data_IF_494331794934
#
_entry.id   IF_494331794934
#
_cell.length_a   1.000
_cell.length_b   1.000
_cell.length_c   1.000
_cell.angle_alpha   90.00
_cell.angle_beta   90.00
_cell.angle_gamma   90.00
#
_symmetry.space_group_name_H-M   'P 1'
#
loop_
_entity.id
_entity.type
_entity.pdbx_description
1 polymer ?
#
# COMPACT_ATOMS: atom_id res chain seq x y z
N UNK A 1 -54.29 3.07 -10.35
CA UNK A 1 -53.99 4.52 -10.62
C UNK A 1 -52.59 5.17 -9.10
N UNK A 2 -51.44 4.42 -9.18
CA UNK A 2 -50.62 4.51 -8.48
C UNK A 2 -49.79 5.83 -7.85
N UNK A 3 -50.20 6.50 -7.21
CA UNK A 3 -49.88 7.69 -6.67
C UNK A 3 -48.11 7.71 -6.15
N UNK A 4 -47.18 8.34 -6.70
CA UNK A 4 -46.07 8.61 -6.31
C UNK A 4 -45.98 8.84 -5.19
N UNK A 5 -45.77 8.40 -3.90
CA UNK A 5 -45.28 8.61 -2.72
C UNK A 5 -44.50 9.23 -3.09
N UNK A 6 -44.11 10.51 -2.97
CA UNK A 6 -43.21 11.32 -2.78
C UNK A 6 -41.91 11.41 -1.73
N UNK A 7 -41.27 9.98 -1.95
CA UNK A 7 -39.92 9.42 -1.35
C UNK A 7 -38.76 10.78 -1.06
N UNK A 8 -39.05 11.79 -0.18
CA UNK A 8 -37.57 12.94 -0.40
C UNK A 8 -36.42 11.82 0.30
N UNK A 9 -35.60 12.00 -0.13
CA UNK A 9 -34.26 11.35 0.16
C UNK A 9 -33.18 12.55 0.82
N UNK A 10 -32.30 11.92 1.73
CA UNK A 10 -31.76 13.25 1.82
C UNK A 10 -30.26 12.62 2.48
N UNK A 11 -29.30 12.94 2.16
CA UNK A 11 -27.49 12.83 2.77
C UNK A 11 -27.38 13.02 4.08
N UNK A 12 -27.22 11.58 4.56
CA UNK A 12 -27.24 11.81 5.98
C UNK A 12 -25.50 11.43 6.22
N UNK A 13 -25.03 12.59 7.13
CA UNK A 13 -23.49 12.04 7.70
C UNK A 13 -23.30 12.04 8.89
N UNK A 14 -22.96 10.78 8.56
CA UNK A 14 -22.50 9.88 9.70
C UNK A 14 -21.04 10.39 9.85
N UNK A 15 -20.50 10.87 11.41
CA UNK A 15 -18.85 11.16 11.68
C UNK A 15 -18.63 10.15 12.70
N UNK A 16 -17.40 8.97 12.10
CA UNK A 16 -16.73 7.75 12.99
C UNK A 16 -15.61 8.33 13.31
N UNK A 17 -15.09 9.49 13.44
CA UNK A 17 -14.07 10.13 13.40
C UNK A 17 -13.89 10.28 15.21
N UNK A 18 -12.55 10.15 16.01
CA UNK A 18 -12.98 10.22 17.20
C UNK A 18 -12.71 8.14 17.61
N UNK A 19 -13.20 7.35 16.96
CA UNK A 19 -13.61 6.03 17.32
C UNK A 19 -14.69 5.91 17.80
N UNK A 20 -16.31 6.72 17.83
CA UNK A 20 -17.18 6.60 18.87
C UNK A 20 -17.77 5.21 19.31
N UNK A 21 -17.98 5.10 20.71
CA UNK A 21 -19.06 3.52 21.16
C UNK A 21 -20.20 3.79 19.98
N UNK A 22 -20.95 2.27 20.01
CA UNK A 22 -21.96 2.29 18.95
C UNK A 22 -22.93 3.31 19.48
N UNK A 23 -23.37 3.38 20.71
CA UNK A 23 -24.80 4.02 21.45
C UNK A 23 -23.92 5.51 21.71
N UNK A 24 -23.25 6.29 21.65
CA UNK A 24 -22.77 7.63 21.67
C UNK A 24 -23.13 7.78 20.01
N UNK A 25 -22.68 7.27 18.99
CA UNK A 25 -23.01 7.37 17.66
C UNK A 25 -24.31 7.20 17.26
N UNK A 26 -25.26 6.39 18.18
CA UNK A 26 -26.92 6.46 18.14
C UNK A 26 -27.07 8.10 18.51
N UNK A 27 -26.66 8.05 19.44
CA UNK A 27 -26.93 9.58 20.76
C UNK A 27 -26.59 10.57 19.67
N UNK A 28 -26.17 11.12 18.91
CA UNK A 28 -25.41 11.99 18.30
C UNK A 28 -26.15 12.02 16.39
N UNK A 29 -26.73 10.45 16.37
CA UNK A 29 -27.99 10.50 15.03
C UNK A 29 -28.79 10.95 15.23
N UNK A 30 -29.76 10.52 16.23
CA UNK A 30 -30.91 10.57 16.54
C UNK A 30 -31.30 12.15 16.67
N UNK A 31 -31.02 13.24 16.72
CA UNK A 31 -31.47 14.37 16.65
C UNK A 31 -30.90 15.35 15.57
N UNK A 32 -29.66 14.72 14.70
CA UNK A 32 -29.54 14.74 12.82
C UNK A 32 -30.39 14.43 12.24
N UNK A 33 -31.14 13.00 12.81
CA UNK A 33 -32.02 12.32 12.16
C UNK A 33 -33.65 12.73 12.22
N UNK A 34 -33.92 13.44 13.39
CA UNK A 34 -35.32 13.62 13.46
C UNK A 34 -34.93 15.74 13.11
N UNK A 35 -34.18 16.16 13.06
CA UNK A 35 -34.00 17.56 12.48
C UNK A 35 -33.93 17.39 11.05
N UNK A 36 -33.63 16.13 10.28
CA UNK A 36 -33.59 16.25 8.67
C UNK A 36 -34.88 16.29 8.24
N UNK A 37 -35.32 15.45 9.42
CA UNK A 37 -37.33 15.17 9.14
C UNK A 37 -38.02 16.59 8.92
N UNK A 38 -37.53 17.25 9.98
CA UNK A 38 -38.27 18.99 9.85
C UNK A 38 -37.74 19.37 8.55
N UNK A 39 -37.39 18.91 7.46
CA UNK A 39 -36.67 19.17 6.06
C UNK A 39 -37.38 18.35 5.33
N UNK A 40 -38.51 17.77 5.33
CA UNK A 40 -38.55 16.11 4.48
C UNK A 40 -39.49 17.09 3.01
N UNK A 41 -39.80 17.95 3.15
CA UNK A 41 -40.52 18.84 1.68
C UNK A 41 -39.65 19.28 1.08
N UNK A 42 -37.93 19.32 1.47
CA UNK A 42 -37.00 20.38 0.53
C UNK A 42 -36.94 19.21 -0.61
N UNK A 43 -36.49 20.05 -1.52
CA UNK A 43 -36.85 19.04 -3.21
C UNK A 43 -35.37 18.82 -2.97
N UNK A 44 -34.13 17.16 -3.41
CA UNK A 44 -33.20 17.18 -3.99
C UNK A 44 -32.25 18.05 -4.65
N UNK A 45 -32.94 18.71 -5.27
CA UNK A 45 -32.11 19.77 -6.58
C UNK A 45 -31.73 20.84 -5.81
N UNK A 46 -32.35 21.24 -5.08
CA UNK A 46 -32.27 22.63 -4.28
C UNK A 46 -30.77 22.42 -3.07
N UNK A 47 -31.09 21.74 -2.84
CA UNK A 47 -29.58 20.80 -1.54
C UNK A 47 -28.40 20.53 -3.06
N UNK A 48 -27.95 20.02 -3.93
CA UNK A 48 -27.46 20.13 -4.82
C UNK A 48 -26.92 21.54 -5.33
N UNK A 49 -28.34 22.46 -5.93
CA UNK A 49 -27.68 23.30 -6.19
C UNK A 49 -27.55 24.45 -4.83
N UNK A 50 -27.81 24.61 -4.02
CA UNK A 50 -26.89 25.40 -2.66
C UNK A 50 -25.61 24.86 -2.44
N UNK A 51 -25.45 23.44 -2.53
CA UNK A 51 -23.84 22.71 -1.81
C UNK A 51 -22.64 22.81 -3.33
N UNK A 52 -23.38 23.76 -4.34
CA UNK A 52 -22.69 23.95 -5.52
C UNK A 52 -21.26 22.76 -5.74
N UNK A 53 -22.00 21.36 -5.81
CA UNK A 53 -21.61 20.49 -6.34
C UNK A 53 -21.93 19.93 -7.87
N UNK A 54 -20.51 19.73 -8.59
CA UNK A 54 -20.61 19.89 -10.36
C UNK A 54 -20.97 18.97 -10.32
N UNK A 55 -22.41 18.95 -11.49
CA UNK A 55 -22.62 17.44 -11.93
C UNK A 55 -22.01 16.94 -13.24
N UNK A 56 -21.36 16.44 -12.86
CA UNK A 56 -20.84 15.28 -13.37
C UNK A 56 -21.50 14.01 -14.14
N UNK A 57 -22.16 13.94 -15.41
CA UNK A 57 -22.79 12.86 -15.65
C UNK A 57 -24.18 12.67 -14.86
N UNK A 58 -25.06 11.97 -15.51
CA UNK A 58 -26.41 11.65 -14.82
C UNK A 58 -26.50 10.45 -13.16
N UNK A 59 -24.81 11.11 -12.41
CA UNK A 59 -25.10 10.56 -11.30
C UNK A 59 -25.21 10.88 -9.82
N UNK A 60 -25.92 10.56 -8.62
CA UNK A 60 -26.21 11.14 -7.36
C UNK A 60 -25.59 11.99 -6.64
N UNK A 61 -24.63 13.13 -7.08
CA UNK A 61 -23.53 13.89 -6.53
C UNK A 61 -23.75 13.86 -5.22
N UNK A 62 -24.59 13.51 -4.43
CA UNK A 62 -24.56 13.50 -2.84
C UNK A 62 -24.38 12.08 -2.35
N UNK A 63 -24.71 11.02 -2.93
CA UNK A 63 -24.60 10.14 -2.29
C UNK A 63 -24.49 8.67 -3.26
N UNK A 64 -23.99 8.15 -3.00
CA UNK A 64 -23.94 6.41 -4.26
C UNK A 64 -24.91 5.01 -3.47
N UNK A 65 -25.07 5.42 -2.17
CA UNK A 65 -25.51 4.05 -1.35
C UNK A 65 -26.91 5.07 -0.71
N UNK A 66 -27.89 3.99 -0.60
CA UNK A 66 -28.95 4.27 -0.19
C UNK A 66 -29.73 3.46 1.04
N UNK A 67 -30.18 3.84 2.08
CA UNK A 67 -30.60 2.79 3.17
C UNK A 67 -32.28 3.22 3.47
N UNK A 68 -33.09 2.51 3.49
CA UNK A 68 -34.25 2.76 3.79
C UNK A 68 -34.69 2.10 4.99
N UNK A 69 -35.31 2.47 5.91
CA UNK A 69 -35.74 2.31 6.76
C UNK A 69 -37.43 1.89 6.97
N UNK A 70 -38.43 1.48 6.77
CA UNK A 70 -39.48 1.16 6.70
C UNK A 70 -40.21 0.63 7.73
N UNK A 71 -40.87 1.07 8.76
CA UNK A 71 -42.30 0.69 9.74
C UNK A 71 -43.68 0.58 8.71
N UNK A 72 -44.15 -0.41 8.61
CA UNK A 72 -45.50 -0.67 8.11
C UNK A 72 -46.62 -0.54 8.77
N UNK A 73 -47.48 0.11 9.07
CA UNK A 73 -48.58 0.37 10.02
C UNK A 73 -49.40 -1.11 10.26
N UNK A 74 -49.77 -1.81 11.32
CA UNK A 74 -50.34 -2.62 11.58
C UNK A 74 -52.17 -1.92 11.94
N UNK A 75 -53.54 -2.46 11.03
CA UNK A 75 -53.47 -2.72 10.25
C UNK A 75 -53.92 -2.38 9.13
N UNK A 76 -53.39 -1.98 7.89
CA UNK A 76 -54.08 -1.69 6.71
C UNK A 76 -53.49 -2.52 5.44
N UNK A 77 -52.95 -3.51 5.26
CA UNK A 77 -52.95 -4.53 4.64
C UNK A 77 -53.49 -5.73 5.05
N UNK A 78 -54.14 -6.82 3.93
CA UNK A 78 -54.68 -7.87 4.43
C UNK A 78 -53.47 -9.18 4.41
N UNK A 79 -53.61 -10.28 5.29
CA UNK A 79 -52.48 -10.88 5.47
C UNK A 79 -51.62 -11.84 4.49
N UNK A 80 -52.56 -12.03 3.69
CA UNK A 80 -52.44 -12.17 2.32
C UNK A 80 -51.04 -11.81 1.82
N UNK A 81 -51.03 -10.29 1.71
CA UNK A 81 -49.52 -9.40 1.52
C UNK A 81 -48.44 -9.72 2.13
N UNK A 82 -48.63 -9.90 3.76
CA UNK A 82 -47.33 -10.47 4.87
C UNK A 82 -46.85 -12.13 4.22
N UNK A 83 -47.91 -12.68 3.87
CA UNK A 83 -47.54 -14.17 3.11
C UNK A 83 -47.14 -14.23 1.88
N UNK A 84 -47.54 -12.89 0.86
CA UNK A 84 -46.66 -12.44 -0.17
C UNK A 84 -45.14 -12.42 0.02
N UNK A 85 -45.13 -11.17 1.16
CA UNK A 85 -43.77 -11.05 1.27
C UNK A 85 -43.15 -11.80 1.84
N UNK A 86 -43.38 -13.12 2.48
CA UNK A 86 -42.73 -14.23 2.92
C UNK A 86 -42.75 -15.25 2.04
N UNK A 87 -43.43 -15.23 0.88
CA UNK A 87 -43.51 -16.31 0.31
C UNK A 87 -43.69 -16.24 -1.36
N UNK A 88 -43.09 -14.98 -1.73
CA UNK A 88 -42.75 -14.22 -2.62
C UNK A 88 -41.43 -14.97 -3.22
N UNK A 89 -41.04 -15.70 -4.04
CA UNK A 89 -39.82 -15.34 -4.55
C UNK A 89 -38.99 -13.99 -4.33
N UNK A 90 -37.82 -13.50 -4.23
CA UNK A 90 -37.78 -12.30 -3.71
C UNK A 90 -37.69 -11.45 -5.28
N UNK A 91 -38.04 -11.49 -6.62
CA UNK A 91 -38.42 -11.03 -7.61
C UNK A 91 -39.55 -10.11 -7.48
N UNK A 92 -41.15 -10.38 -7.26
CA UNK A 92 -42.15 -9.64 -7.58
C UNK A 92 -42.56 -8.15 -7.22
N UNK A 93 -41.95 -8.32 -6.15
CA UNK A 93 -42.42 -6.74 -5.20
C UNK A 93 -41.70 -6.03 -5.78
N UNK A 94 -40.30 -6.47 -6.19
CA UNK A 94 -39.30 -5.15 -6.04
C UNK A 94 -38.52 -4.99 -7.26
N UNK A 95 -38.88 -5.23 -8.58
CA UNK A 95 -38.43 -5.19 -9.45
C UNK A 95 -38.22 -4.01 -10.06
N UNK A 96 -37.66 -3.23 -9.68
CA UNK A 96 -37.29 -1.72 -10.24
C UNK A 96 -35.79 -1.51 -10.67
N UNK A 97 -35.47 -1.42 -11.78
CA UNK A 97 -33.91 -1.12 -11.90
C UNK A 97 -33.24 -0.19 -10.36
N UNK A 98 -31.76 -0.87 -10.27
CA UNK A 98 -31.51 -0.40 -8.93
C UNK A 98 -30.87 1.37 -9.34
N UNK A 99 -31.63 1.96 -8.17
CA UNK A 99 -31.41 3.66 -8.33
C UNK A 99 -30.35 4.28 -7.93
N UNK A 100 -29.59 2.84 -7.08
CA UNK A 100 -28.37 3.40 -6.80
C UNK A 100 -27.51 2.66 -7.05
N UNK A 101 -26.10 2.79 -6.44
CA UNK A 101 -25.16 1.57 -6.74
C UNK A 101 -25.15 0.59 -5.92
N UNK A 102 -25.63 0.67 -4.55
CA UNK A 102 -26.45 -0.10 -3.85
C UNK A 102 -26.98 0.52 -2.78
N UNK A 103 -28.52 -0.15 -3.01
CA UNK A 103 -29.82 0.26 -2.34
C UNK A 103 -30.37 -0.98 -0.82
N UNK A 104 -29.95 -0.53 0.06
CA UNK A 104 -30.32 -1.56 1.43
C UNK A 104 -31.92 -0.98 2.10
N UNK A 105 -32.74 -1.57 2.37
CA UNK A 105 -34.24 -2.00 2.36
C UNK A 105 -34.64 -2.85 3.88
N UNK A 106 -34.82 -2.26 5.17
CA UNK A 106 -35.18 -2.87 5.79
C UNK A 106 -36.45 -2.46 6.54
N UNK A 107 -37.54 -3.79 6.68
CA UNK A 107 -38.73 -3.74 6.81
C UNK A 107 -39.01 -4.50 8.10
N UNK A 108 -39.53 -3.84 9.04
CA UNK A 108 -39.75 -4.27 10.75
C UNK A 108 -41.42 -5.38 10.39
N UNK A 109 -41.06 -6.74 10.11
CA UNK A 109 -41.75 -7.94 10.30
C UNK A 109 -43.17 -7.41 11.64
N UNK A 110 -44.04 -6.80 11.28
CA UNK A 110 -44.85 -6.73 12.34
C UNK A 110 -45.59 -7.91 13.36
N UNK A 111 -45.64 -9.43 13.43
CA UNK A 111 -45.69 -10.44 13.64
C UNK A 111 -44.37 -11.13 14.59
N UNK A 112 -43.74 -10.77 13.80
CA UNK A 112 -42.22 -11.91 14.51
C UNK A 112 -41.02 -10.82 15.02
N UNK A 113 -41.67 -9.77 15.10
CA UNK A 113 -40.65 -8.80 15.72
C UNK A 113 -39.08 -8.87 15.06
N UNK A 114 -39.06 -9.00 14.00
CA UNK A 114 -37.63 -9.60 13.39
C UNK A 114 -37.89 -8.16 12.06
N UNK A 115 -36.44 -7.81 11.51
CA UNK A 115 -36.17 -7.28 10.30
C UNK A 115 -35.99 -8.22 8.63
N UNK A 116 -37.02 -7.97 8.29
CA UNK A 116 -36.64 -7.97 6.90
C UNK A 116 -35.52 -6.97 5.82
N UNK A 117 -34.80 -7.42 5.35
CA UNK A 117 -33.67 -7.14 4.70
C UNK A 117 -33.80 -7.60 3.34
N UNK A 118 -33.61 -6.30 1.69
CA UNK A 118 -33.45 -6.67 1.13
C UNK A 118 -32.04 -5.52 0.29
N UNK A 119 -31.06 -6.33 -0.48
CA UNK A 119 -30.25 -5.53 -1.24
C UNK A 119 -30.10 -5.07 -2.35
N UNK A 120 -30.37 -4.00 -3.24
CA UNK A 120 -30.20 -3.70 -4.30
C UNK A 120 -29.06 -3.30 -4.64
N UNK A 121 -28.18 -3.25 -5.78
CA UNK A 121 -27.27 -3.42 -6.20
C UNK A 121 -27.09 -3.49 -7.99
N UNK A 122 -26.05 -2.72 -8.41
CA UNK A 122 -25.51 -2.17 -9.79
C UNK A 122 -24.58 -3.53 -10.10
N UNK A 123 -24.79 -4.89 -10.86
CA UNK A 123 -24.01 -5.76 -11.39
C UNK A 123 -22.56 -5.65 -11.79
N UNK A 124 -22.26 -4.46 -12.52
CA UNK A 124 -20.90 -3.70 -13.16
C UNK A 124 -20.48 -3.59 -11.79
N UNK A 125 -20.77 -3.11 -10.92
CA UNK A 125 -20.09 -2.44 -9.25
C UNK A 125 -19.91 -3.76 -8.53
N UNK A 126 -21.04 -4.77 -8.15
CA UNK A 126 -21.13 -5.84 -6.80
C UNK A 126 -21.80 -7.06 -7.86
N UNK A 127 -20.70 -7.77 -7.71
CA UNK A 127 -21.38 -9.35 -7.76
C UNK A 127 -22.22 -10.06 -6.77
N UNK A 128 -22.85 -11.46 -7.57
CA UNK A 128 -24.23 -11.30 -6.14
C UNK A 128 -23.24 -12.55 -4.91
N UNK A 129 -22.08 -12.93 -5.13
CA UNK A 129 -21.02 -13.07 -4.07
C UNK A 129 -20.73 -12.41 -2.97
N UNK A 130 -20.46 -11.32 -3.60
CA UNK A 130 -19.98 -10.07 -2.92
C UNK A 130 -20.98 -9.57 -2.13
N UNK A 131 -22.25 -9.46 -2.71
CA UNK A 131 -23.47 -8.72 -2.34
C UNK A 131 -23.82 -9.82 -1.13
N UNK A 132 -24.14 -10.92 -1.19
CA UNK A 132 -24.46 -12.31 -0.02
C UNK A 132 -23.27 -12.05 0.98
N UNK A 133 -21.88 -11.59 1.02
CA UNK A 133 -21.04 -11.39 2.08
C UNK A 133 -21.36 -10.17 2.77
N UNK A 134 -21.23 -9.23 1.95
CA UNK A 134 -22.02 -7.65 2.42
C UNK A 134 -23.24 -8.22 3.26
N UNK A 135 -23.95 -8.28 2.75
CA UNK A 135 -25.23 -8.71 3.64
C UNK A 135 -25.26 -9.70 5.03
N UNK A 136 -24.23 -11.00 4.93
CA UNK A 136 -23.66 -11.29 6.43
C UNK A 136 -23.03 -10.70 6.80
N UNK A 137 -21.61 -9.72 6.67
CA UNK A 137 -20.81 -8.90 7.32
C UNK A 137 -21.74 -8.19 7.95
N UNK A 138 -23.21 -7.18 7.62
CA UNK A 138 -24.24 -6.51 7.97
C UNK A 138 -25.08 -6.85 9.47
N UNK A 139 -25.02 -8.10 8.78
CA UNK A 139 -25.72 -9.18 9.91
C UNK A 139 -24.50 -9.09 11.23
N UNK A 140 -23.91 -9.70 11.18
CA UNK A 140 -22.57 -9.79 12.20
C UNK A 140 -22.25 -8.05 12.98
N UNK A 141 -22.38 -7.54 12.03
CA UNK A 141 -22.34 -5.83 12.55
C UNK A 141 -23.10 -5.48 13.61
N UNK A 142 -24.35 -5.75 12.78
CA UNK A 142 -25.64 -5.14 13.86
C UNK A 142 -25.84 -5.74 14.73
N UNK A 143 -25.71 -7.43 15.55
CA UNK A 143 -25.33 -8.66 16.16
C UNK A 143 -24.25 -8.23 17.27
N UNK A 144 -22.70 -7.70 16.81
CA UNK A 144 -21.76 -7.12 17.79
C UNK A 144 -22.18 -6.00 17.95
N UNK A 145 -22.91 -4.90 17.41
CA UNK A 145 -23.12 -3.82 18.22
C UNK A 145 -24.17 -3.73 19.22
N UNK A 146 -25.41 -4.92 19.05
CA UNK A 146 -26.49 -5.03 20.16
C UNK A 146 -25.42 -5.48 21.17
N UNK A 147 -24.62 -6.67 21.23
CA UNK A 147 -24.26 -7.28 22.14
C UNK A 147 -23.21 -6.41 22.93
N UNK A 148 -22.39 -5.70 22.17
CA UNK A 148 -21.75 -4.64 22.99
C UNK A 148 -21.64 -3.16 22.44
N UNK A 149 -23.11 -2.38 22.90
CA UNK A 149 -23.08 -1.08 22.43
C UNK A 149 -22.32 0.12 22.83
N UNK A 150 -21.54 -0.25 23.84
CA UNK A 150 -20.07 0.52 24.56
C UNK A 150 -19.03 0.68 23.94
N UNK A 151 -18.68 -0.56 23.11
CA UNK A 151 -17.51 -0.70 22.05
C UNK A 151 -17.42 0.36 21.30
N UNK A 152 -16.63 1.14 20.44
CA UNK A 152 -15.24 1.52 19.38
C UNK A 152 -16.55 0.93 18.13
N UNK A 153 -17.22 1.74 17.33
CA UNK A 153 -17.78 0.96 16.02
C UNK A 153 -16.75 0.51 15.58
N UNK A 154 -15.54 0.67 15.46
CA UNK A 154 -14.22 0.31 14.96
C UNK A 154 -13.86 -0.94 14.95
N UNK A 155 -14.52 -1.44 15.90
CA UNK A 155 -13.62 -2.54 17.39
C UNK A 155 -14.88 -3.98 17.18
N UNK A 156 -15.95 -3.61 16.42
CA UNK A 156 -16.87 -4.55 16.10
C UNK A 156 -16.48 -5.61 14.90
N UNK A 157 -16.66 -6.53 15.45
CA UNK A 157 -16.75 -7.76 14.14
C UNK A 157 -17.49 -7.66 13.00
N UNK A 158 -16.69 -7.61 12.12
CA UNK A 158 -17.36 -6.75 10.74
C UNK A 158 -17.47 -8.40 9.88
N UNK A 159 -16.43 -9.48 10.18
CA UNK A 159 -16.37 -10.74 9.05
C UNK A 159 -17.40 -11.55 10.24
N UNK A 160 -18.14 -12.42 9.85
CA UNK A 160 -18.83 -13.91 10.21
C UNK A 160 -17.26 -14.74 9.65
N UNK A 161 -17.62 -15.99 10.62
CA UNK A 161 -16.77 -16.49 10.79
C UNK A 161 -16.09 -17.53 10.19
N UNK A 162 -17.15 -17.98 8.79
CA UNK A 162 -16.83 -18.30 7.37
C UNK A 162 -15.64 -17.87 6.85
N UNK A 163 -15.94 -16.06 6.52
CA UNK A 163 -15.06 -15.54 6.08
C UNK A 163 -13.47 -15.00 6.14
N UNK A 164 -13.57 -15.24 8.37
CA UNK A 164 -12.25 -14.92 8.42
C UNK A 164 -11.29 -16.58 8.61
N UNK A 165 -12.42 -18.01 8.24
CA UNK A 165 -11.55 -19.22 8.34
C UNK A 165 -11.03 -18.93 6.54
N UNK A 166 -11.79 -18.11 5.77
CA UNK A 166 -11.34 -18.29 4.38
C UNK A 166 -10.13 -17.11 3.83
N UNK A 167 -10.36 -16.33 4.67
CA UNK A 167 -9.08 -15.51 5.18
C UNK A 167 -7.99 -15.63 5.32
N UNK A 168 -8.20 -16.59 6.73
CA UNK A 168 -6.63 -17.25 7.76
C UNK A 168 -6.56 -18.25 6.75
N UNK A 169 -7.73 -19.51 5.73
CA UNK A 169 -6.64 -20.62 5.03
C UNK A 169 -5.80 -19.91 3.84
N UNK A 170 -6.22 -18.27 3.88
CA UNK A 170 -5.62 -18.21 2.08
C UNK A 170 -4.58 -16.81 2.35
N UNK A 171 -4.77 -15.96 3.12
CA UNK A 171 -3.99 -15.06 3.84
C UNK A 171 -2.78 -15.81 4.67
N UNK A 172 -1.24 -16.00 3.94
CA UNK A 172 -0.61 -16.65 4.06
C UNK A 172 0.28 -16.42 5.33
N UNK A 173 -0.70 -17.36 6.24
CA UNK A 173 0.32 -17.74 8.03
C UNK A 173 1.61 -18.08 7.54
N UNK A 174 2.08 -16.86 7.43
CA UNK A 174 4.07 -17.13 7.63
C UNK A 174 4.60 -17.30 8.79
N UNK A 175 3.65 -19.11 9.00
CA UNK A 175 4.40 -19.67 10.65
C UNK A 175 6.09 -19.55 10.28
N UNK A 176 6.85 -19.24 11.37
CA UNK A 176 8.16 -18.92 11.57
C UNK A 176 8.58 -20.29 11.25
N UNK A 177 9.38 -20.69 10.43
CA UNK A 177 10.01 -22.18 10.12
C UNK A 177 9.93 -22.68 11.89
N UNK A 178 9.87 -24.15 11.81
CA UNK A 178 9.30 -25.05 12.64
C UNK A 178 10.40 -25.00 14.08
N UNK A 179 12.02 -24.86 13.54
CA UNK A 179 12.95 -24.45 14.06
C UNK A 179 13.36 -23.41 13.43
N UNK A 180 13.98 -22.09 14.07
CA UNK A 180 15.22 -21.36 13.52
C UNK A 180 16.05 -21.63 12.53
N UNK A 181 16.78 -22.07 11.33
CA UNK A 181 17.66 -22.51 10.73
C UNK A 181 18.82 -22.12 11.29
N UNK A 182 19.87 -23.41 12.03
CA UNK A 182 21.11 -23.05 12.72
C UNK A 182 22.06 -22.13 11.68
N UNK A 183 22.36 -21.06 12.25
CA UNK A 183 23.79 -20.52 11.52
C UNK A 183 22.83 -19.41 10.72
N UNK A 184 24.01 -18.30 10.76
CA UNK A 184 23.69 -17.75 9.42
C UNK A 184 23.97 -17.75 8.22
N UNK A 185 23.68 -16.93 6.70
CA UNK A 185 24.13 -17.53 5.36
C UNK A 185 25.23 -17.63 5.58
N UNK A 186 26.15 -16.63 6.52
CA UNK A 186 27.70 -16.63 6.54
C UNK A 186 28.33 -18.22 6.54
N UNK A 187 27.69 -18.75 7.98
CA UNK A 187 27.91 -19.67 8.81
C UNK A 187 27.94 -21.26 7.45
N UNK A 188 27.00 -21.01 6.76
CA UNK A 188 26.41 -21.84 5.56
C UNK A 188 27.83 -21.98 4.75
N UNK A 189 28.52 -20.88 4.23
CA UNK A 189 29.35 -20.69 3.07
C UNK A 189 30.50 -21.34 3.62
N UNK A 190 30.68 -20.94 4.64
CA UNK A 190 32.04 -21.29 6.07
C UNK A 190 31.83 -22.72 5.78
N UNK A 191 30.54 -23.63 6.20
CA UNK A 191 31.01 -24.91 6.48
C UNK A 191 31.25 -25.82 4.96
N UNK A 192 30.26 -24.92 3.31
CA UNK A 192 30.86 -25.44 2.40
C UNK A 192 32.26 -25.54 2.34
N UNK A 193 32.93 -24.32 2.33
CA UNK A 193 34.51 -23.87 1.79
C UNK A 193 35.39 -24.87 2.81
N UNK A 194 34.75 -25.57 3.58
CA UNK A 194 35.28 -26.31 4.86
C UNK A 194 35.30 -27.84 3.79
N UNK A 195 33.91 -28.27 3.79
CA UNK A 195 33.48 -29.14 2.84
C UNK A 195 34.25 -30.14 1.62
N UNK A 196 34.08 -28.38 0.69
CA UNK A 196 35.21 -29.40 -0.93
C UNK A 196 35.82 -27.56 -1.23
N UNK A 197 36.82 -27.55 -0.63
CA UNK A 197 37.40 -25.89 -0.47
C UNK A 197 38.38 -26.26 -2.07
N UNK A 198 38.64 -26.93 -3.04
CA UNK A 198 39.14 -27.02 -3.89
C UNK A 198 37.59 -26.67 -5.47
N UNK A 199 36.54 -26.86 -5.15
CA UNK A 199 35.21 -27.18 -5.89
C UNK A 199 35.11 -24.98 -6.22
N UNK A 200 34.54 -25.08 -7.09
CA UNK A 200 34.70 -23.60 -7.92
C UNK A 200 33.34 -23.03 -7.15
N UNK A 201 33.73 -21.52 -6.46
CA UNK A 201 32.34 -20.62 -5.40
C UNK A 201 32.09 -19.98 -6.50
N UNK A 202 33.02 -19.19 -7.52
CA UNK A 202 32.31 -18.50 -7.82
C UNK A 202 33.23 -17.93 -9.36
N UNK A 203 32.78 -17.54 -10.42
CA UNK A 203 33.24 -17.77 -12.16
C UNK A 203 32.92 -15.66 -12.04
N UNK A 204 34.08 -15.07 -12.96
CA UNK A 204 33.37 -13.94 -13.53
C UNK A 204 34.70 -13.77 -14.44
N UNK A 205 34.25 -13.37 -15.85
CA UNK A 205 34.90 -13.45 -16.76
C UNK A 205 35.84 -14.00 -17.14
N UNK A 206 35.66 -15.63 -17.03
CA UNK A 206 36.37 -16.66 -16.80
C UNK A 206 37.50 -16.81 -16.13
N UNK A 207 37.40 -16.34 -14.88
CA UNK A 207 38.35 -16.57 -13.98
C UNK A 207 37.73 -17.58 -12.48
N UNK A 208 38.00 -18.05 -12.08
CA UNK A 208 37.24 -18.95 -11.02
C UNK A 208 38.04 -18.77 -9.75
N UNK A 209 37.08 -18.26 -8.35
CA UNK A 209 37.69 -18.66 -7.02
C UNK A 209 37.25 -19.59 -6.71
N UNK A 210 38.25 -20.51 -6.10
CA UNK A 210 37.57 -21.85 -5.59
C UNK A 210 36.60 -21.34 -4.13
N UNK A 211 35.98 -22.22 -2.92
CA UNK A 211 35.78 -22.08 -1.86
C UNK A 211 37.23 -21.71 -1.12
N UNK A 212 38.12 -22.21 -1.28
CA UNK A 212 39.52 -21.88 -0.07
C UNK A 212 39.57 -20.76 -1.11
N UNK A 213 39.87 -20.29 -1.90
CA UNK A 213 40.51 -18.66 -2.53
C UNK A 213 39.25 -17.51 -1.83
N UNK A 214 38.07 -17.96 -2.05
CA UNK A 214 37.10 -17.15 -1.85
C UNK A 214 37.04 -16.70 -0.07
N UNK A 215 37.19 -17.87 0.70
CA UNK A 215 37.39 -17.47 2.18
C UNK A 215 38.25 -17.49 2.69
N UNK A 216 39.81 -17.22 1.88
CA UNK A 216 40.74 -17.06 2.83
C UNK A 216 40.89 -15.50 1.94
N UNK A 217 40.12 -14.86 0.75
CA UNK A 217 40.42 -13.43 0.47
C UNK A 217 39.37 -12.79 1.29
N UNK A 218 38.02 -13.36 1.74
CA UNK A 218 37.12 -12.72 2.63
C UNK A 218 37.72 -12.71 4.21
N UNK A 219 37.82 -13.00 4.46
CA UNK A 219 38.72 -13.52 5.90
C UNK A 219 40.29 -12.41 5.76
N UNK A 220 40.60 -12.02 5.08
CA UNK A 220 41.88 -11.05 4.71
C UNK A 220 41.22 -9.91 4.75
N UNK A 221 40.10 -9.88 4.08
CA UNK A 221 38.90 -8.10 4.07
C UNK A 221 38.80 -8.08 5.27
N UNK A 222 38.18 -8.79 5.79
CA UNK A 222 37.05 -8.84 7.14
C UNK A 222 38.17 -8.54 8.00
N UNK A 223 39.15 -9.09 8.56
CA UNK A 223 40.48 -8.35 9.33
C UNK A 223 40.72 -7.18 9.35
N UNK A 224 41.01 -6.29 8.00
CA UNK A 224 41.39 -5.29 7.61
C UNK A 224 40.02 -4.16 8.42
N UNK A 225 38.72 -5.29 7.64
CA UNK A 225 37.28 -3.66 7.94
C UNK A 225 37.16 -3.74 9.78
N UNK A 226 37.78 -4.73 10.62
CA UNK A 226 37.61 -4.91 11.98
C UNK A 226 38.80 -3.97 12.28
N UNK A 227 40.03 -3.91 12.01
CA UNK A 227 40.87 -3.36 12.35
C UNK A 227 40.51 -1.42 12.01
N UNK A 228 39.85 -1.34 11.08
CA UNK A 228 39.19 -0.29 10.99
C UNK A 228 38.05 0.41 11.47
N UNK A 229 37.29 -0.53 12.34
CA UNK A 229 36.33 -0.28 13.15
C UNK A 229 35.17 -0.90 12.94
N UNK A 230 35.33 -1.88 12.03
CA UNK A 230 34.00 -2.44 11.65
C UNK A 230 33.77 -3.48 12.79
N UNK A 231 32.43 -3.54 12.72
CA UNK A 231 31.36 -4.11 13.63
C UNK A 231 30.31 -4.86 13.48
N UNK A 232 29.42 -5.19 14.89
CA UNK A 232 28.36 -4.91 14.74
C UNK A 232 27.29 -3.58 14.78
N UNK A 233 26.44 -3.10 14.05
CA UNK A 233 25.68 -2.14 13.40
C UNK A 233 26.32 -1.17 12.82
N UNK A 234 27.70 -1.43 12.17
CA UNK A 234 28.58 -0.68 11.64
C UNK A 234 27.97 -1.11 9.89
N UNK A 235 27.56 0.33 9.35
CA UNK A 235 27.35 0.55 8.13
C UNK A 235 28.46 0.80 7.23
N UNK A 236 29.06 -0.23 6.20
CA UNK A 236 29.99 -0.02 5.37
C UNK A 236 29.52 0.05 3.86
N UNK A 237 29.93 0.83 3.07
CA UNK A 237 30.07 1.26 1.60
C UNK A 237 30.37 0.29 0.53
N UNK A 238 29.65 -0.25 0.07
CA UNK A 238 30.41 -0.97 -1.59
C UNK A 238 30.22 -0.20 -2.76
N UNK A 239 31.41 0.33 -3.30
CA UNK A 239 31.46 1.30 -4.12
C UNK A 239 32.40 0.60 -5.55
N UNK A 240 31.58 -1.01 -5.72
CA UNK A 240 32.48 -1.68 -6.90
C UNK A 240 31.45 -2.22 -8.08
N UNK A 241 32.00 -2.17 -9.27
CA UNK A 241 31.37 -2.76 -10.54
C UNK A 241 31.05 -4.11 -9.99
N UNK A 242 30.10 -4.78 -10.72
CA UNK A 242 30.10 -6.29 -10.57
C UNK A 242 31.02 -7.27 -11.05
N UNK A 243 31.30 -7.72 -9.78
CA UNK A 243 32.70 -8.46 -10.06
C UNK A 243 32.80 -9.28 -8.98
N UNK A 244 33.77 -10.56 -9.00
CA UNK A 244 33.93 -11.27 -7.96
C UNK A 244 34.15 -10.59 -6.64
N UNK A 245 35.30 -9.53 -6.77
CA UNK A 245 35.37 -8.60 -5.63
C UNK A 245 34.31 -8.26 -4.87
N UNK A 246 33.53 -7.96 -5.97
CA UNK A 246 31.57 -7.04 -4.84
C UNK A 246 31.58 -8.50 -3.83
N UNK A 247 31.36 -9.71 -4.53
CA UNK A 247 31.09 -10.70 -3.64
C UNK A 247 31.98 -10.89 -2.32
N UNK A 248 33.31 -10.81 -2.62
CA UNK A 248 33.73 -10.95 -1.54
C UNK A 248 34.03 -10.26 -0.47
N UNK A 249 33.78 -8.34 -1.28
CA UNK A 249 33.58 -7.39 -0.04
C UNK A 249 32.40 -7.17 0.51
N UNK A 250 31.08 -7.55 -0.16
CA UNK A 250 29.90 -7.97 1.07
C UNK A 250 29.93 -8.98 1.77
N UNK A 251 30.49 -10.28 1.55
CA UNK A 251 30.66 -11.35 2.76
C UNK A 251 31.81 -10.88 3.88
N UNK A 252 32.83 -10.17 3.36
CA UNK A 252 33.73 -9.73 4.13
C UNK A 252 33.47 -8.74 5.10
N UNK A 253 32.35 -7.67 4.63
CA UNK A 253 31.75 -6.51 5.51
C UNK A 253 30.50 -7.82 6.83
N UNK A 254 30.01 -8.29 6.58
CA UNK A 254 28.92 -9.74 7.80
C UNK A 254 30.06 -10.56 8.26
N UNK A 255 31.36 -11.25 7.35
CA UNK A 255 32.84 -11.63 8.77
C UNK A 255 32.92 -10.66 9.62
N UNK A 256 33.68 -9.17 9.19
CA UNK A 256 33.75 -8.11 10.12
C UNK A 256 32.59 -7.75 11.53
N UNK A 257 31.36 -8.09 11.24
CA UNK A 257 30.17 -7.64 11.79
C UNK A 257 29.02 -6.82 10.86
N UNK A 258 29.51 -6.53 10.11
CA UNK A 258 28.23 -5.10 9.54
C UNK A 258 28.05 -5.22 8.43
N UNK A 259 26.60 -4.31 8.04
CA UNK A 259 26.09 -4.15 6.73
C UNK A 259 26.49 -3.44 5.87
N UNK A 260 26.54 -4.29 4.57
CA UNK A 260 27.09 -3.31 3.47
C UNK A 260 25.77 -2.51 3.04
N UNK A 261 25.95 -0.88 2.21
CA UNK A 261 25.42 -0.30 1.82
C UNK A 261 26.19 -0.04 0.00
N UNK A 262 25.31 -1.34 -0.78
CA UNK A 262 25.49 -0.91 -1.97
C UNK A 262 26.04 0.38 -2.59
N UNK A 263 27.03 0.89 -3.31
CA UNK A 263 27.08 2.42 -4.00
C UNK A 263 27.15 1.70 -5.67
N UNK A 264 26.68 2.35 -5.94
CA UNK A 264 26.37 1.93 -7.85
C UNK A 264 27.45 2.62 -8.57
N UNK A 265 28.66 2.10 -8.66
CA UNK A 265 29.91 3.36 -9.78
C UNK A 265 28.92 4.32 -10.60
N UNK A 266 27.71 3.85 -11.31
CA UNK A 266 27.09 4.03 -12.71
C UNK A 266 26.35 5.52 -12.31
N UNK A 267 25.90 5.78 -10.69
CA UNK A 267 25.49 7.02 -10.47
C UNK A 267 25.85 8.34 -10.29
N UNK A 268 25.15 9.20 -10.40
CA UNK A 268 25.99 10.85 -9.96
C UNK A 268 26.26 11.45 -8.63
N UNK A 269 27.57 11.62 -9.19
CA UNK A 269 28.20 11.69 -7.73
C UNK A 269 27.34 12.30 -6.29
N UNK A 270 26.36 13.36 -7.16
CA UNK A 270 25.12 13.67 -6.25
C UNK A 270 24.39 13.25 -5.60
N UNK A 271 24.13 11.81 -6.30
CA UNK A 271 23.34 10.59 -5.67
C UNK A 271 24.32 9.99 -4.33
N UNK A 272 25.15 10.04 -5.25
CA UNK A 272 26.25 8.95 -4.11
C UNK A 272 26.19 9.76 -2.87
N UNK A 273 26.80 10.86 -2.94
CA UNK A 273 27.03 12.23 -1.33
C UNK A 273 25.79 11.66 -0.76
N UNK A 274 24.64 11.86 -1.47
CA UNK A 274 23.12 11.74 -0.62
C UNK A 274 23.03 10.73 0.09
N UNK A 275 23.45 9.51 -0.68
CA UNK A 275 23.37 8.14 0.13
C UNK A 275 24.31 8.26 1.33
N UNK A 276 25.41 8.86 1.04
CA UNK A 276 26.46 8.83 2.06
C UNK A 276 26.36 9.32 3.19
N UNK A 277 25.73 10.83 2.68
CA UNK A 277 24.98 11.72 4.18
C UNK A 277 24.27 11.18 4.65
N UNK A 278 23.30 10.55 4.18
CA UNK A 278 21.63 9.96 5.23
C UNK A 278 22.49 8.47 5.73
N UNK A 279 23.11 7.94 5.15
CA UNK A 279 23.50 6.39 5.70
C UNK A 279 24.65 6.51 6.96
N UNK A 280 25.12 8.14 7.11
CA UNK A 280 26.30 7.85 8.06
C UNK A 280 27.42 7.15 7.66
N UNK A 281 27.66 6.66 6.44
CA UNK A 281 28.77 5.67 5.84
C UNK A 281 29.97 6.59 6.48
N UNK A 282 31.10 6.06 7.60
CA UNK A 282 32.82 6.62 7.74
C UNK A 282 33.76 5.52 7.40
N UNK A 283 32.87 4.36 6.54
CA UNK A 283 33.99 3.54 5.84
C UNK A 283 33.54 3.27 4.45
N UNK A 284 34.27 3.03 3.60
CA UNK A 284 34.03 2.95 2.19
C UNK A 284 35.06 2.03 1.18
N UNK A 285 34.30 0.52 0.79
CA UNK A 285 35.18 -0.53 0.18
C UNK A 285 35.21 0.36 -1.20
N UNK A 286 36.65 0.31 -1.64
CA UNK A 286 36.70 0.92 -3.34
C UNK A 286 37.72 0.15 -3.73
N UNK A 287 37.78 0.69 -5.17
CA UNK A 287 39.31 0.68 -6.27
C UNK A 287 39.75 1.92 -6.04
N UNK A 288 41.46 1.93 -6.10
CA UNK A 288 42.06 3.34 -6.05
C UNK A 288 41.55 4.13 -7.61
N UNK A 289 41.20 3.09 -8.96
CA UNK A 289 40.88 3.82 -9.55
C UNK A 289 39.37 4.49 -9.82
N UNK A 290 38.41 4.54 -8.58
CA UNK A 290 37.37 5.08 -8.59
C UNK A 290 36.93 6.19 -7.24
N UNK A 291 38.52 6.27 -6.75
CA UNK A 291 38.06 6.92 -5.62
C UNK A 291 37.74 8.52 -5.75
N UNK A 292 38.40 8.96 -7.17
CA UNK A 292 37.87 10.73 -6.81
C UNK A 292 36.69 11.72 -6.84
N UNK A 293 35.75 10.68 -6.32
CA UNK A 293 34.32 10.85 -6.14
C UNK A 293 33.87 10.79 -4.76
N UNK A 294 34.45 10.44 -3.45
CA UNK A 294 34.00 10.44 -2.10
C UNK A 294 35.25 10.65 -1.35
N UNK A 295 34.66 11.72 -0.40
CA UNK A 295 35.50 12.19 0.40
C UNK A 295 35.24 11.49 2.11
N UNK A 296 35.60 10.00 1.91
CA UNK A 296 35.38 9.13 2.81
C UNK A 296 36.57 7.88 3.22
N UNK A 297 36.53 6.93 4.68
CA UNK A 297 38.30 6.49 4.80
C UNK A 297 37.85 5.23 3.63
N UNK A 298 38.53 4.86 2.35
CA UNK A 298 38.49 4.17 1.56
C UNK A 298 39.17 2.70 2.11
N UNK A 299 38.70 1.37 2.04
CA UNK A 299 39.64 0.47 1.98
C UNK A 299 39.44 0.01 0.63
N UNK A 300 40.73 -0.73 0.05
CA UNK A 300 40.91 -0.92 -1.43
C UNK A 300 40.69 -2.37 -1.02
N UNK A 301 39.92 -3.11 -2.11
CA UNK A 301 39.80 -4.77 -2.06
C UNK A 301 41.00 -5.52 -2.11
N UNK A 302 42.02 -5.29 -3.13
CA UNK A 302 43.19 -5.72 -3.07
C UNK A 302 44.29 -5.43 -2.40
N UNK A 303 45.34 -5.38 -1.75
CA UNK A 303 46.24 -5.07 -1.40
C UNK A 303 47.21 -5.03 -2.38
N UNK A 304 47.27 -2.77 -2.12
CA UNK A 304 48.10 -2.85 -2.96
C UNK A 304 49.37 -2.02 -2.12
N UNK A 305 50.42 -2.45 -2.47
CA UNK A 305 51.98 -2.86 -1.20
C UNK A 305 52.02 -1.72 -1.23
N UNK A 306 51.64 -0.97 -1.30
CA UNK A 306 51.92 1.06 -0.68
C UNK A 306 50.85 1.71 0.38
N UNK A 307 51.73 1.90 1.58
CA UNK A 307 50.30 2.41 2.79
C UNK A 307 50.06 3.76 2.61
N UNK A 308 49.14 3.59 3.24
CA UNK A 308 47.55 4.75 3.23
C UNK A 308 48.23 5.81 3.26
N UNK A 309 47.99 7.07 2.31
CA UNK A 309 48.30 8.49 1.98
C UNK A 309 46.98 8.76 2.33
N UNK A 310 47.43 9.91 3.74
CA UNK A 310 45.98 10.92 3.72
C UNK A 310 46.55 11.82 3.02
N UNK A 311 45.51 12.37 1.52
CA UNK A 311 45.45 13.43 1.27
C UNK A 311 44.95 14.67 2.00
N UNK A 312 45.23 15.56 2.49
CA UNK A 312 44.47 17.41 2.32
C UNK A 312 45.17 17.56 1.54
N UNK A 313 43.55 18.05 1.57
CA UNK A 313 43.57 19.22 0.25
C UNK A 313 43.97 20.35 0.09
N UNK A 314 44.94 20.78 -0.73
CA UNK A 314 45.89 21.68 -0.48
C UNK A 314 44.56 22.89 -2.11
N UNK A 315 43.97 24.14 -1.52
CA UNK A 315 43.31 24.27 -2.47
C UNK A 315 44.43 25.40 -2.87
N UNK A 316 43.82 25.44 -4.80
CA UNK A 316 44.82 26.53 -6.04
C UNK A 316 43.33 26.66 -6.49
N UNK A 317 43.03 28.39 -6.80
CA UNK A 317 42.24 28.54 -7.45
C UNK A 317 42.47 29.09 -9.48
N UNK A 318 41.52 27.91 -9.64
CA UNK A 318 41.77 28.47 -11.41
C UNK A 318 40.48 29.21 -11.76
N UNK A 319 40.73 30.53 -12.13
CA UNK A 319 40.19 31.66 -13.02
C UNK A 319 40.11 30.99 -14.32
N UNK A 320 38.91 31.23 -15.10
CA UNK A 320 38.17 32.06 -16.42
C UNK A 320 36.81 31.24 -16.79
N UNK A 321 35.86 30.95 -17.49
CA UNK A 321 35.15 32.46 -18.16
C UNK A 321 34.34 31.86 -18.95
N UNK A 322 33.16 32.51 -19.02
CA UNK A 322 31.67 31.59 -19.67
C UNK A 322 31.86 32.11 -20.95
N UNK A 323 31.20 31.06 -22.17
CA UNK A 323 30.66 31.16 -23.67
C UNK A 323 29.69 31.64 -24.16
N UNK A 324 29.85 32.53 -25.03
CA UNK A 324 28.82 33.62 -25.52
C UNK A 324 27.97 32.71 -25.89
N UNK A 325 26.81 33.60 -25.92
CA UNK A 325 25.00 33.40 -26.00
C UNK A 325 24.70 33.62 -28.02
N UNK A 326 23.97 32.89 -27.81
CA UNK A 326 23.88 33.02 -29.26
C UNK A 326 21.93 33.02 -29.18
N UNK A 327 21.59 34.17 -30.44
CA UNK A 327 20.16 34.44 -30.41
C UNK A 327 19.94 33.52 -31.87
N UNK A 328 17.94 33.29 -31.82
CA UNK A 328 17.84 32.45 -32.89
C UNK A 328 17.31 33.02 -34.36
N UNK A 329 17.45 32.48 -34.97
CA UNK A 329 17.21 33.14 -36.50
C UNK A 329 15.52 32.66 -37.03
N UNK A 330 14.73 33.29 -37.21
CA UNK A 330 13.46 33.05 -37.75
C UNK A 330 13.56 32.61 -39.29
N UNK A 331 12.65 31.69 -39.49
CA UNK A 331 12.23 31.59 -40.84
C UNK A 331 11.22 30.35 -41.33
N UNK A 332 9.67 31.41 -40.88
CA UNK A 332 8.77 30.47 -41.88
C UNK A 332 8.67 30.26 -43.18
N UNK A 333 8.14 29.55 -44.08
CA UNK A 333 6.71 30.13 -44.49
C UNK A 333 5.39 28.78 -44.90
N UNK A 334 4.31 29.14 -45.06
CA UNK A 334 2.80 28.72 -45.43
C UNK A 334 2.85 27.53 -45.77
N UNK A 335 0.86 27.55 -45.24
CA UNK A 335 -0.07 26.65 -45.02
C UNK A 335 -0.38 26.87 -47.25
N UNK A 336 -0.65 26.01 -47.51
CA UNK A 336 -2.57 25.35 -47.18
C UNK A 336 -2.77 24.29 -48.49
N UNK A 337 -3.72 24.32 -49.07
CA UNK A 337 -5.20 23.69 -48.33
C UNK A 337 -5.59 22.21 -49.00
N UNK A 338 -6.58 21.58 -48.08
CA UNK A 338 -7.24 20.96 -47.60
C UNK A 338 -8.47 20.60 -49.16
N UNK A 339 -8.41 18.93 -49.55
CA UNK A 339 -9.57 18.93 -50.42
C UNK A 339 -10.01 17.39 -50.16
N UNK A 340 -11.81 17.07 -49.55
CA UNK A 340 -12.44 16.43 -49.22
C UNK A 340 -12.86 15.25 -50.67
N UNK A 341 -13.88 14.25 -50.09
CA UNK A 341 -13.85 12.89 -50.76
C UNK A 341 -13.44 11.80 -50.99
N UNK A 342 -14.50 10.71 -50.27
CA UNK A 342 -15.71 10.08 -50.52
C UNK A 342 -15.79 9.38 -49.26
#
# INVERSE_FOLDING_TARGET
>A
MWSASWRTRFPLRCDLTGQPAFQDLLTSMQPRIVGLMRHQSLPPTEIVRTAALDRTGDENPLFRAAFNYVVLPEPAWPQDVWAQLRSAAPTAVWRTSPKFELGMTLVVDGEGGGLLGELEFQSPLLDRGAAERLAENFRTLLAAAVAHPDRAVSDLDLLGAEEREWLDARGGRVLPPAAPEEGTTLDRIRAQADRTPDAVALTDRGRDLTYRQLWEAVASLAGRLRAGGVGRDVLVGVHLPRSAETVVAMLAVWQAGGAYVPLDPAYPAARLQHVLDDSGLRTVITRPDTTGTLDTTTVDVIPSTTSPRRLSARAHPARHRPPPAISPSSSTPRARPASRRA
#
